data_IF_574932298482
#
_entry.id   IF_574932298482
#
_cell.length_a   1.000
_cell.length_b   1.000
_cell.length_c   1.000
_cell.angle_alpha   90.00
_cell.angle_beta   90.00
_cell.angle_gamma   90.00
#
_symmetry.space_group_name_H-M   'P 1'
#
loop_
_entity.id
_entity.type
_entity.pdbx_description
1 polymer ?
#
# COMPACT_ATOMS: atom_id res chain seq x y z
N UNK A 1 43.62 -7.69 -33.26
CA UNK A 1 43.64 -7.99 -31.77
C UNK A 1 42.92 -6.91 -30.56
N UNK A 2 42.46 -7.62 -30.21
CA UNK A 2 41.46 -6.53 -29.42
C UNK A 2 42.22 -5.35 -28.13
N UNK A 3 42.23 -4.72 -27.49
CA UNK A 3 43.10 -3.54 -26.88
C UNK A 3 42.19 -4.45 -25.29
N UNK A 4 43.10 -4.54 -24.11
CA UNK A 4 42.81 -4.91 -22.46
C UNK A 4 42.17 -3.39 -22.04
N UNK A 5 41.57 -3.00 -21.16
CA UNK A 5 41.15 -2.48 -20.04
C UNK A 5 40.62 -1.05 -20.22
N UNK A 6 39.00 -1.27 -19.55
CA UNK A 6 38.30 -0.20 -19.28
C UNK A 6 36.87 -0.74 -18.12
N UNK A 7 37.78 -0.62 -17.43
CA UNK A 7 37.42 -0.46 -15.32
C UNK A 7 36.17 0.51 -15.57
N UNK A 8 35.08 0.59 -16.11
CA UNK A 8 33.78 1.73 -16.19
C UNK A 8 33.39 2.09 -14.51
N UNK A 9 34.03 3.06 -14.19
CA UNK A 9 33.72 2.82 -12.58
C UNK A 9 32.33 3.40 -12.43
N UNK A 10 31.65 2.88 -11.32
CA UNK A 10 30.36 3.51 -10.77
C UNK A 10 30.74 5.09 -10.54
N UNK A 11 31.13 5.83 -10.97
CA UNK A 11 30.95 7.08 -10.28
C UNK A 11 29.99 7.63 -9.01
N UNK A 12 30.40 7.83 -8.22
CA UNK A 12 29.65 8.42 -6.61
C UNK A 12 28.90 9.41 -7.20
N UNK A 13 27.69 9.32 -7.47
CA UNK A 13 26.51 10.39 -7.10
C UNK A 13 25.58 10.04 -5.97
N UNK A 14 26.56 9.69 -4.86
CA UNK A 14 25.28 9.50 -3.86
C UNK A 14 24.89 11.51 -3.69
N UNK A 15 23.54 11.53 -3.97
CA UNK A 15 22.81 13.10 -3.67
C UNK A 15 22.57 12.95 -1.86
N UNK A 16 23.47 13.38 -1.23
CA UNK A 16 23.31 13.45 -0.02
C UNK A 16 22.31 14.79 0.09
N UNK A 17 21.12 14.39 0.53
CA UNK A 17 19.67 14.66 1.19
C UNK A 17 20.32 14.61 2.57
N UNK A 18 20.45 16.32 2.01
CA UNK A 18 20.64 17.12 3.72
C UNK A 18 19.66 17.21 4.78
N UNK A 19 18.90 16.26 5.43
CA UNK A 19 17.97 16.26 5.78
C UNK A 19 18.43 17.45 7.09
N UNK A 20 17.40 18.26 6.90
CA UNK A 20 17.74 19.30 8.29
C UNK A 20 18.16 18.68 9.67
N UNK A 21 18.90 19.30 10.06
CA UNK A 21 19.55 18.48 11.48
C UNK A 21 18.41 18.69 12.69
N UNK A 22 18.32 17.70 13.09
CA UNK A 22 16.53 17.27 13.93
C UNK A 22 17.00 18.56 15.30
N UNK A 23 16.16 19.34 15.60
CA UNK A 23 16.17 19.88 17.08
C UNK A 23 16.64 19.53 17.62
N UNK A 24 17.45 19.58 19.06
CA UNK A 24 17.84 18.93 19.81
C UNK A 24 17.12 18.48 20.69
N UNK A 25 15.76 18.65 20.95
CA UNK A 25 14.47 18.51 21.43
C UNK A 25 13.50 17.67 20.88
N UNK A 26 13.79 17.06 19.86
CA UNK A 26 12.99 16.06 19.30
C UNK A 26 13.63 15.36 19.38
N UNK A 27 13.96 14.00 20.33
CA UNK A 27 14.30 12.97 20.89
C UNK A 27 13.07 12.26 20.40
N UNK A 28 12.75 11.72 18.68
CA UNK A 28 11.79 10.75 19.32
C UNK A 28 11.94 9.69 19.95
N UNK A 29 11.30 9.70 20.76
CA UNK A 29 10.64 8.89 22.20
C UNK A 29 10.10 7.97 21.64
N UNK A 30 10.84 6.85 20.84
CA UNK A 30 9.49 5.73 19.79
C UNK A 30 9.33 4.74 20.83
N UNK A 31 9.17 4.87 22.27
CA UNK A 31 8.53 4.42 23.23
C UNK A 31 8.90 2.86 23.26
N UNK A 32 10.34 2.85 23.30
CA UNK A 32 11.29 1.60 23.34
C UNK A 32 11.17 0.94 24.75
N UNK A 33 10.61 1.29 25.77
CA UNK A 33 10.17 0.80 27.20
C UNK A 33 8.79 -0.43 26.28
N UNK A 34 9.68 -2.28 26.10
CA UNK A 34 8.23 -2.70 26.11
C UNK A 34 7.00 -2.55 26.88
N UNK A 35 5.93 -2.65 26.07
CA UNK A 35 5.21 -2.18 26.61
C UNK A 35 4.90 -3.74 28.23
N UNK A 36 4.35 -3.05 28.85
CA UNK A 36 3.76 -3.82 30.50
C UNK A 36 3.29 -5.15 29.98
N UNK A 37 3.78 -6.26 30.09
CA UNK A 37 3.28 -7.54 30.09
C UNK A 37 1.79 -7.64 29.77
N UNK A 38 1.12 -7.83 28.49
CA UNK A 38 -0.02 -7.38 28.56
C UNK A 38 -1.48 -8.38 29.91
N UNK A 39 -1.70 -7.48 30.70
CA UNK A 39 -2.41 -7.87 31.15
C UNK A 39 -3.71 -8.58 30.69
N UNK A 40 -3.38 -10.03 31.64
CA UNK A 40 -4.76 -11.37 30.37
C UNK A 40 -6.43 -10.28 30.43
N UNK A 41 -6.26 -10.10 28.81
CA UNK A 41 -7.60 -9.98 28.90
C UNK A 41 -8.92 -10.90 29.53
N UNK A 42 -9.19 -10.11 30.40
CA UNK A 42 -10.43 -10.71 31.16
C UNK A 42 -11.25 -10.41 30.35
N UNK A 43 -11.31 -9.29 29.32
CA UNK A 43 -12.86 -8.81 28.19
C UNK A 43 -13.83 -10.30 27.85
N UNK A 44 -13.13 -11.47 27.90
CA UNK A 44 -14.13 -12.91 27.91
C UNK A 44 -15.14 -13.11 28.95
N UNK A 45 -14.78 -12.21 30.30
CA UNK A 45 -15.39 -12.31 31.56
C UNK A 45 -16.80 -11.56 31.49
N UNK A 46 -16.77 -10.33 30.79
CA UNK A 46 -18.00 -9.99 30.58
C UNK A 46 -18.69 -9.76 29.09
N UNK A 47 -19.02 -10.81 28.30
CA UNK A 47 -19.30 -10.64 27.52
C UNK A 47 -21.60 -11.70 27.59
N UNK A 48 -21.73 -10.33 26.83
CA UNK A 48 -23.08 -10.94 26.92
C UNK A 48 -23.05 -12.22 26.56
N UNK A 49 -24.01 -13.11 27.32
CA UNK A 49 -24.25 -14.31 26.83
C UNK A 49 -24.45 -14.62 25.91
N UNK A 50 -24.12 -15.65 25.39
CA UNK A 50 -23.87 -16.19 23.80
C UNK A 50 -23.62 -15.12 22.81
N UNK A 51 -22.93 -14.15 23.08
CA UNK A 51 -22.05 -13.62 22.23
C UNK A 51 -20.74 -14.06 21.71
N UNK A 52 -19.90 -14.83 22.60
CA UNK A 52 -19.12 -15.85 21.77
C UNK A 52 -19.03 -17.09 20.88
N UNK A 53 -20.31 -17.63 21.63
CA UNK A 53 -21.08 -18.59 20.71
C UNK A 53 -21.40 -17.87 19.32
N UNK A 54 -22.10 -16.84 19.32
CA UNK A 54 -22.14 -16.48 18.07
C UNK A 54 -21.19 -15.63 17.01
N UNK A 55 -19.93 -15.30 17.95
CA UNK A 55 -18.68 -14.93 17.06
C UNK A 55 -18.13 -16.00 16.79
N UNK A 56 -18.06 -17.12 17.23
CA UNK A 56 -17.32 -18.45 16.78
C UNK A 56 -18.36 -18.89 15.64
N UNK A 57 -19.78 -19.30 16.00
CA UNK A 57 -20.84 -19.50 14.69
C UNK A 57 -20.67 -18.72 13.47
N UNK A 58 -20.07 -17.68 13.30
CA UNK A 58 -20.07 -16.46 12.28
C UNK A 58 -18.37 -16.92 11.75
N UNK A 59 -17.89 -16.99 12.46
CA UNK A 59 -16.42 -17.54 12.12
C UNK A 59 -16.34 -18.87 11.61
N UNK A 60 -16.90 -20.27 11.98
CA UNK A 60 -17.17 -20.82 11.16
C UNK A 60 -17.96 -20.86 9.64
N UNK A 61 -18.91 -20.12 9.93
CA UNK A 61 -19.83 -20.19 8.73
C UNK A 61 -18.74 -18.98 7.58
N UNK A 62 -17.89 -18.21 8.44
CA UNK A 62 -16.82 -17.33 7.20
C UNK A 62 -16.00 -18.23 6.45
N UNK A 63 -14.89 -19.35 7.37
CA UNK A 63 -14.41 -20.18 7.26
C UNK A 63 -14.71 -21.29 6.13
N UNK A 64 -16.32 -21.45 6.30
CA UNK A 64 -16.67 -22.60 5.34
C UNK A 64 -16.85 -21.89 4.05
N UNK A 65 -17.37 -20.28 4.55
CA UNK A 65 -17.71 -19.79 3.01
C UNK A 65 -16.65 -19.68 2.32
N UNK A 66 -15.63 -18.83 2.91
CA UNK A 66 -14.19 -18.90 1.99
C UNK A 66 -13.77 -20.07 1.15
N UNK A 67 -13.75 -21.31 2.00
CA UNK A 67 -13.08 -22.18 2.01
C UNK A 67 -13.70 -23.15 0.99
N UNK A 68 -15.06 -22.56 0.59
CA UNK A 68 -15.84 -23.47 -0.39
C UNK A 68 -16.00 -22.51 -2.02
N UNK A 69 -15.16 -21.26 -1.68
CA UNK A 69 -15.45 -20.07 -3.11
C UNK A 69 -14.87 -20.64 -3.61
N UNK A 70 -15.22 -20.84 -5.45
CA UNK A 70 -14.50 -20.79 -6.47
C UNK A 70 -13.86 -18.85 -6.65
N UNK A 71 -12.81 -19.29 -7.66
CA UNK A 71 -11.92 -18.14 -7.52
C UNK A 71 -12.91 -17.03 -8.81
N UNK A 72 -13.83 -17.33 -9.48
CA UNK A 72 -14.72 -16.40 -9.77
C UNK A 72 -15.59 -15.77 -8.97
N UNK A 73 -16.23 -16.32 -7.97
CA UNK A 73 -17.27 -16.29 -6.60
C UNK A 73 -15.68 -15.24 -6.17
N UNK A 74 -14.91 -15.44 -5.61
CA UNK A 74 -13.95 -14.11 -4.98
C UNK A 74 -13.69 -13.42 -6.09
N UNK A 75 -13.32 -13.50 -6.83
CA UNK A 75 -13.68 -11.91 -8.15
C UNK A 75 -14.63 -11.55 -7.86
N UNK A 76 -15.70 -12.15 -8.44
CA UNK A 76 -16.88 -11.25 -8.31
C UNK A 76 -17.24 -10.43 -6.81
N UNK A 77 -16.52 -10.96 -5.86
CA UNK A 77 -16.61 -9.79 -4.76
C UNK A 77 -15.76 -8.94 -4.47
N UNK A 78 -15.18 -8.80 -5.78
CA UNK A 78 -14.14 -7.38 -5.71
C UNK A 78 -15.39 -6.18 -6.23
N UNK A 79 -15.11 -5.27 -5.49
CA UNK A 79 -15.71 -3.87 -5.96
C UNK A 79 -14.78 -2.58 -6.60
N UNK A 80 -15.00 -2.68 -7.78
CA UNK A 80 -14.16 -1.77 -9.04
C UNK A 80 -14.78 -0.18 -8.38
N UNK A 81 -13.88 0.85 -7.93
CA UNK A 81 -14.08 2.24 -7.71
C UNK A 81 -12.86 3.33 -8.77
N UNK A 82 -13.67 4.19 -9.09
CA UNK A 82 -13.00 5.19 -9.54
C UNK A 82 -12.75 6.12 -8.92
N UNK A 83 -11.10 6.85 -8.51
CA UNK A 83 -11.34 8.17 -7.72
C UNK A 83 -10.57 9.17 -8.46
N UNK A 84 -11.19 10.37 -8.21
CA UNK A 84 -10.29 11.01 -8.81
C UNK A 84 -9.18 11.71 -8.37
N UNK A 85 -8.35 11.97 -9.15
CA UNK A 85 -6.84 12.51 -8.26
C UNK A 85 -6.51 14.07 -8.67
N UNK A 86 -5.70 14.57 -7.50
CA UNK A 86 -5.59 16.00 -7.49
C UNK A 86 -4.55 16.68 -8.74
N UNK A 87 -4.80 17.61 -9.28
CA UNK A 87 -4.31 18.25 -10.34
C UNK A 87 -4.91 18.39 -11.66
N UNK A 88 -4.08 18.16 -12.70
CA UNK A 88 -4.96 18.63 -13.59
C UNK A 88 -6.38 17.66 -13.83
N UNK A 89 -7.44 18.39 -14.28
CA UNK A 89 -8.66 18.00 -14.52
C UNK A 89 -8.37 16.97 -15.10
N UNK A 90 -9.59 15.67 -15.09
CA UNK A 90 -9.49 14.08 -15.73
C UNK A 90 -8.45 13.88 -15.24
N UNK A 91 -7.70 14.06 -14.38
CA UNK A 91 -7.01 12.41 -13.60
C UNK A 91 -7.50 11.62 -12.59
N UNK A 92 -7.48 10.38 -12.74
CA UNK A 92 -8.47 9.11 -11.71
C UNK A 92 -7.31 7.96 -11.73
N UNK A 93 -7.51 6.94 -11.26
CA UNK A 93 -6.90 5.80 -10.88
C UNK A 93 -8.59 5.18 -10.37
N UNK A 94 -8.58 3.64 -10.79
CA UNK A 94 -9.52 2.68 -10.80
C UNK A 94 -8.77 1.90 -9.52
N UNK A 95 -9.23 1.70 -8.53
CA UNK A 95 -8.77 0.59 -7.70
C UNK A 95 -10.28 -0.34 -7.84
N UNK A 96 -9.72 -1.79 -7.48
CA UNK A 96 -10.55 -3.05 -6.98
C UNK A 96 -10.05 -3.57 -5.35
N UNK A 97 -11.50 -3.18 -4.66
CA UNK A 97 -11.64 -2.93 -3.10
C UNK A 97 -11.66 -4.93 -3.41
N UNK A 98 -11.03 -5.31 -2.01
CA UNK A 98 -12.15 -6.62 -1.13
C UNK A 98 -12.52 -6.13 0.04
N UNK A 99 -13.37 -5.91 0.52
CA UNK A 99 -14.87 -5.12 2.06
C UNK A 99 -14.61 -6.47 2.25
N UNK A 100 -14.69 -7.93 1.97
CA UNK A 100 -15.01 -8.96 2.14
C UNK A 100 -13.65 -9.86 2.43
N UNK A 101 -12.78 -9.45 2.22
CA UNK A 101 -11.60 -10.13 2.82
C UNK A 101 -11.31 -11.69 1.93
N UNK A 102 -12.25 -11.60 0.96
CA UNK A 102 -12.58 -12.87 0.11
C UNK A 102 -11.56 -13.79 -1.27
N UNK A 103 -10.74 -12.19 -1.73
CA UNK A 103 -9.69 -12.42 -2.52
C UNK A 103 -8.23 -12.16 -2.22
N UNK A 104 -8.10 -10.91 -1.00
CA UNK A 104 -7.31 -11.23 -0.43
C UNK A 104 -7.09 -11.21 1.36
N UNK A 105 -6.53 -11.84 1.82
CA UNK A 105 -6.68 -12.14 3.36
C UNK A 105 -6.35 -11.32 3.96
N UNK A 106 -5.19 -10.11 3.53
CA UNK A 106 -5.22 -9.03 4.62
C UNK A 106 -6.21 -8.17 4.56
N UNK A 107 -7.03 -8.11 5.90
CA UNK A 107 -8.47 -7.55 6.33
C UNK A 107 -8.50 -5.44 6.35
N UNK A 108 -6.46 -5.17 6.30
CA UNK A 108 -6.16 -3.87 6.14
C UNK A 108 -6.10 -3.68 4.73
N UNK A 109 -5.01 -4.34 4.01
CA UNK A 109 -4.56 -3.90 2.46
C UNK A 109 -5.83 -3.93 1.69
N UNK A 110 -7.14 -3.94 2.07
CA UNK A 110 -8.17 -4.56 0.63
C UNK A 110 -8.61 -3.59 0.42
N UNK A 111 -8.71 -2.05 1.10
CA UNK A 111 -9.51 -1.12 1.07
C UNK A 111 -8.56 -0.12 0.53
N UNK A 112 -9.32 1.17 -0.04
CA UNK A 112 -8.48 2.53 -0.12
C UNK A 112 -8.61 3.44 1.48
N UNK A 113 -7.36 3.56 2.11
CA UNK A 113 -7.41 3.87 3.53
C UNK A 113 -7.60 5.70 3.03
N UNK A 114 -8.33 6.71 3.67
CA UNK A 114 -8.43 7.77 3.92
C UNK A 114 -6.61 8.88 3.77
N UNK A 115 -5.75 8.33 4.58
CA UNK A 115 -4.52 8.99 4.68
C UNK A 115 -4.03 8.58 3.28
N UNK A 116 -3.97 7.48 2.45
CA UNK A 116 -3.35 7.61 0.88
C UNK A 116 -4.21 9.06 0.45
N UNK A 117 -5.35 9.45 0.03
CA UNK A 117 -6.02 10.27 -0.61
C UNK A 117 -5.08 11.92 0.09
N UNK A 118 -4.84 11.73 1.31
CA UNK A 118 -4.63 13.00 2.21
C UNK A 118 -2.78 13.07 1.68
N UNK A 119 -2.28 12.20 1.90
CA UNK A 119 -0.93 12.01 1.13
C UNK A 119 -0.59 12.74 -0.13
N UNK A 120 -1.59 11.66 -0.99
CA UNK A 120 -1.72 12.07 -2.83
C UNK A 120 -1.84 13.14 -2.69
N UNK A 121 -2.38 14.16 -2.38
CA UNK A 121 -2.73 15.58 -1.91
C UNK A 121 -1.37 16.70 -1.85
N UNK A 122 -1.03 16.00 -0.80
CA UNK A 122 0.56 16.72 -0.44
C UNK A 122 1.54 16.30 -1.73
N UNK A 123 1.87 15.14 -1.93
CA UNK A 123 2.43 14.73 -3.29
C UNK A 123 2.03 15.77 -4.98
N UNK A 124 1.24 15.83 -5.00
CA UNK A 124 0.74 16.67 -6.15
C UNK A 124 1.33 17.67 -5.97
N UNK A 125 1.65 18.15 -4.89
CA UNK A 125 2.20 19.69 -4.62
C UNK A 125 3.52 20.06 -4.74
N UNK A 126 3.84 18.86 -4.17
CA UNK A 126 5.71 18.77 -3.38
C UNK A 126 6.21 18.27 -4.61
N UNK A 127 5.91 16.82 -5.14
CA UNK A 127 6.54 16.52 -6.36
C UNK A 127 6.38 16.45 -7.52
N UNK A 128 6.94 17.43 -7.85
CA UNK A 128 7.48 17.74 -10.01
C UNK A 128 7.39 16.82 -10.81
N UNK A 129 6.58 16.45 -11.61
CA UNK A 129 6.71 16.12 -12.56
C UNK A 129 7.90 15.39 -12.97
N UNK A 130 8.25 14.16 -13.61
CA UNK A 130 9.29 13.38 -13.30
C UNK A 130 10.05 13.71 -15.25
N UNK A 131 11.06 14.08 -15.89
CA UNK A 131 10.99 13.29 -17.46
C UNK A 131 11.05 12.33 -18.04
N UNK A 132 10.48 11.49 -19.13
CA UNK A 132 10.75 10.30 -19.48
C UNK A 132 11.57 9.89 -19.87
N UNK A 133 12.60 10.44 -20.09
CA UNK A 133 13.75 9.97 -20.40
C UNK A 133 15.10 9.95 -19.47
N UNK A 134 14.41 9.90 -18.18
CA UNK A 134 15.40 10.18 -16.24
C UNK A 134 13.86 9.95 -15.64
N UNK A 135 13.14 9.08 -15.25
CA UNK A 135 12.34 8.95 -14.44
C UNK A 135 13.17 8.76 -12.88
N UNK A 136 12.43 9.47 -12.27
CA UNK A 136 13.07 9.40 -10.69
C UNK A 136 12.23 8.32 -9.76
N UNK A 137 12.65 7.73 -9.38
CA UNK A 137 12.23 6.59 -8.34
C UNK A 137 11.52 6.73 -7.10
N UNK A 138 10.93 5.42 -6.89
CA UNK A 138 10.20 5.87 -5.46
C UNK A 138 9.66 4.60 -5.21
N UNK A 139 9.82 4.08 -3.74
CA UNK A 139 9.20 2.36 -3.20
C UNK A 139 8.08 3.52 -2.07
N UNK A 140 6.94 2.34 -2.08
CA UNK A 140 6.31 2.59 -1.16
C UNK A 140 5.95 1.59 -0.54
N UNK A 141 5.89 1.66 0.73
CA UNK A 141 5.85 0.44 1.93
C UNK A 141 4.46 -0.05 2.75
N UNK A 142 4.03 -0.82 2.59
CA UNK A 142 2.38 -1.31 3.18
C UNK A 142 1.56 -0.62 1.90
N UNK A 143 2.06 -0.75 0.87
CA UNK A 143 1.24 0.13 -0.91
C UNK A 143 -0.58 -0.66 -0.27
N UNK A 144 -0.91 -1.27 0.11
CA UNK A 144 -1.96 -1.84 0.38
C UNK A 144 -2.35 -2.27 -1.37
N UNK A 145 -3.34 -1.04 -1.98
CA UNK A 145 -4.04 -1.38 -3.02
C UNK A 145 -3.26 -0.12 -4.15
N UNK A 146 -1.93 0.13 -3.70
CA UNK A 146 -1.19 0.90 -4.10
C UNK A 146 -1.54 2.73 -4.82
N UNK A 147 -2.58 3.18 -4.03
CA UNK A 147 -2.63 4.41 -4.06
C UNK A 147 -1.68 5.71 -4.33
N UNK A 148 -0.86 5.82 -3.41
CA UNK A 148 0.32 6.42 -3.60
C UNK A 148 0.77 6.54 -4.83
N UNK A 149 1.74 5.18 -4.79
CA UNK A 149 2.78 4.99 -5.83
C UNK A 149 2.10 5.00 -7.44
N UNK A 150 0.82 4.57 -7.65
CA UNK A 150 0.59 4.57 -8.77
C UNK A 150 0.04 5.88 -9.22
N UNK A 151 -0.58 6.74 -7.97
CA UNK A 151 -0.46 8.23 -8.19
C UNK A 151 1.12 8.98 -8.57
N UNK A 152 2.04 8.45 -8.14
CA UNK A 152 3.40 8.83 -8.73
C UNK A 152 3.53 8.33 -9.87
N UNK A 153 3.08 6.96 -10.13
CA UNK A 153 3.83 6.75 -11.73
C UNK A 153 2.77 7.09 -12.63
N UNK A 154 1.95 7.06 -12.41
CA UNK A 154 0.37 7.15 -13.82
C UNK A 154 0.40 9.01 -13.64
N UNK A 155 0.66 9.78 -12.98
CA UNK A 155 0.78 10.85 -12.72
C UNK A 155 1.61 12.26 -12.84
N UNK A 156 2.67 11.30 -12.24
CA UNK A 156 4.04 11.79 -12.17
C UNK A 156 5.34 11.27 -12.88
N UNK A 157 4.79 10.46 -13.51
CA UNK A 157 5.82 9.71 -14.36
C UNK A 157 7.03 8.90 -13.69
N UNK A 158 6.68 9.04 -12.66
CA UNK A 158 7.68 8.30 -11.80
C UNK A 158 7.97 6.49 -12.16
N UNK A 159 9.39 6.00 -11.76
CA UNK A 159 9.37 4.66 -11.64
C UNK A 159 9.47 4.11 -10.14
N UNK A 160 8.10 3.50 -9.80
CA UNK A 160 7.53 3.95 -8.45
C UNK A 160 7.62 1.38 -8.21
N UNK A 161 8.39 1.23 -6.99
CA UNK A 161 7.93 -0.01 -6.46
C UNK A 161 7.19 -0.21 -5.55
N UNK A 162 5.91 -1.11 -5.79
CA UNK A 162 5.24 -1.17 -4.96
C UNK A 162 5.66 -2.30 -3.76
N UNK A 163 5.25 -2.14 -2.77
CA UNK A 163 5.24 -3.63 -1.60
C UNK A 163 4.74 -3.20 -0.27
N UNK A 164 4.27 -4.43 -0.33
CA UNK A 164 2.99 -5.13 0.72
C UNK A 164 3.70 -6.47 1.76
N UNK A 165 3.28 -7.24 2.21
CA UNK A 165 3.15 -8.24 2.74
C UNK A 165 2.50 -9.43 1.63
N UNK A 166 3.15 -10.80 1.77
CA UNK A 166 2.63 -11.60 0.35
C UNK A 166 1.76 -11.69 -0.26
N UNK A 167 0.08 -11.49 1.33
CA UNK A 167 -1.52 -11.57 0.89
C UNK A 167 -1.95 -10.57 0.23
N UNK A 168 -1.09 -9.40 0.41
CA UNK A 168 -1.92 -8.14 -0.17
C UNK A 168 -1.11 -8.09 -1.76
N UNK A 169 -0.52 -8.84 -2.30
CA UNK A 169 0.52 -8.56 -3.60
C UNK A 169 -0.44 -8.93 -4.70
N UNK A 170 -1.18 -10.16 -4.70
CA UNK A 170 -2.19 -10.21 -6.08
C UNK A 170 -3.29 -9.19 -5.69
N UNK A 171 -3.64 -8.56 -5.06
CA UNK A 171 -4.69 -7.56 -5.08
C UNK A 171 -3.85 -6.07 -5.86
N UNK A 172 -2.76 -5.92 -5.33
CA UNK A 172 -2.23 -4.78 -5.42
C UNK A 172 -0.92 -5.12 -7.10
N UNK A 173 -0.93 -6.06 -7.36
CA UNK A 173 -0.58 -5.91 -8.92
C UNK A 173 -1.66 -6.18 -9.88
N UNK A 174 -3.01 -6.58 -9.69
CA UNK A 174 -4.41 -6.13 -9.93
C UNK A 174 -4.37 -4.99 -10.23
N UNK A 175 -4.32 -3.62 -9.09
CA UNK A 175 -4.45 -2.95 -9.42
C UNK A 175 -3.55 -1.91 -10.19
N UNK A 176 -2.06 -2.81 -10.09
CA UNK A 176 -1.38 -1.93 -11.14
C UNK A 176 -1.70 -2.15 -12.30
N UNK A 177 -1.60 -3.43 -12.83
CA UNK A 177 -2.35 -3.46 -13.84
C UNK A 177 -3.27 -2.89 -14.52
N UNK A 178 -4.38 -2.40 -13.87
CA UNK A 178 -5.71 -2.10 -14.19
C UNK A 178 -5.24 -0.45 -14.31
N UNK A 179 -4.14 0.22 -13.91
CA UNK A 179 -3.38 1.34 -14.29
C UNK A 179 -2.57 1.57 -14.95
N UNK A 180 -1.94 0.59 -15.76
CA UNK A 180 -0.82 0.65 -16.09
C UNK A 180 -0.80 1.07 -17.20
N UNK A 181 -2.12 0.87 -18.23
CA UNK A 181 -2.48 1.81 -19.72
C UNK A 181 -2.74 3.28 -19.50
N UNK A 182 -2.87 3.56 -18.33
CA UNK A 182 -3.12 5.01 -17.65
C UNK A 182 -1.96 5.77 -17.59
N UNK A 183 -0.62 5.33 -17.25
CA UNK A 183 0.44 5.50 -17.32
C UNK A 183 1.22 5.90 -19.20
N UNK A 184 1.65 7.37 -18.73
CA UNK A 184 2.09 8.33 -20.01
C UNK A 184 3.09 7.68 -20.73
#
# INVERSE_FOLDING_TARGET
GPPEDGLFGFGDALVKLELPALPPDLSLDLGLEPPPAPERPTACANLPEGVFQSLCSKMMENIHRTSNMTDEEREAALRRTEVPMPGAPGRSLSFLEDHQGVFSTSATGSVLWPACLALVRQLDREVADSPAAAPASAVELGAGLGGVGLFLAVHKGLRVVLTDLPEALPLLARNAAENAERAP
#
